data_IF_684871393008
#
_entry.id   IF_684871393008
#
_cell.length_a   1.000
_cell.length_b   1.000
_cell.length_c   1.000
_cell.angle_alpha   90.00
_cell.angle_beta   90.00
_cell.angle_gamma   90.00
#
_symmetry.space_group_name_H-M   'P 1'
#
loop_
_entity.id
_entity.type
_entity.pdbx_description
1 polymer ?
#
# COMPACT_ATOMS: atom_id res chain seq x y z
N UNK A 1 24.31 6.33 -8.76
CA UNK A 1 23.10 5.86 -9.80
C UNK A 1 22.58 4.71 -9.16
N UNK A 2 23.17 3.08 -9.30
CA UNK A 2 22.41 2.20 -9.29
C UNK A 2 21.61 1.90 -7.83
N UNK A 3 22.04 3.12 -6.20
CA UNK A 3 21.37 2.93 -5.33
C UNK A 3 20.26 3.83 -5.28
N UNK A 4 20.05 5.05 -6.01
CA UNK A 4 19.38 6.19 -6.22
C UNK A 4 18.22 5.49 -7.09
N UNK A 5 18.07 5.06 -7.88
CA UNK A 5 17.13 3.60 -9.45
C UNK A 5 16.31 2.84 -7.81
N UNK A 6 17.37 1.96 -7.35
CA UNK A 6 16.54 1.11 -6.53
C UNK A 6 15.60 1.83 -5.63
N UNK A 7 16.52 3.02 -4.73
CA UNK A 7 15.49 3.76 -3.84
C UNK A 7 14.72 5.00 -4.82
N UNK A 8 14.42 5.53 -5.69
CA UNK A 8 13.08 5.91 -6.39
C UNK A 8 12.39 5.18 -6.99
N UNK A 9 12.54 3.75 -7.29
CA UNK A 9 11.87 2.56 -7.84
C UNK A 9 11.16 2.22 -6.38
N UNK A 10 11.95 1.91 -5.16
CA UNK A 10 11.22 2.03 -4.04
C UNK A 10 9.67 2.56 -3.75
N UNK A 11 9.93 3.92 -4.54
CA UNK A 11 9.05 5.02 -4.19
C UNK A 11 7.63 4.80 -4.87
N UNK A 12 7.36 3.62 -5.22
CA UNK A 12 6.41 3.06 -5.42
C UNK A 12 5.53 3.38 -5.03
N UNK A 13 3.99 3.57 -4.81
CA UNK A 13 3.22 4.00 -4.23
C UNK A 13 2.91 3.02 -2.86
N UNK A 14 3.29 3.10 -1.65
CA UNK A 14 2.96 2.01 -0.79
C UNK A 14 2.05 1.81 -0.75
N UNK A 15 0.92 1.94 -1.40
CA UNK A 15 -0.31 0.55 -1.60
C UNK A 15 0.33 -0.46 -2.56
N UNK A 16 0.93 0.51 -4.09
CA UNK A 16 1.27 -0.73 -5.05
C UNK A 16 1.94 -1.96 -4.50
N UNK A 17 3.01 -1.54 -3.55
CA UNK A 17 3.64 -2.47 -3.11
C UNK A 17 2.99 -3.34 -2.31
N UNK A 18 2.42 -2.78 -1.11
CA UNK A 18 1.53 -3.96 -0.15
C UNK A 18 0.65 -4.79 -0.72
N UNK A 19 0.16 -4.83 -2.64
CA UNK A 19 -0.31 -4.96 -2.99
C UNK A 19 0.34 -6.27 -3.77
N UNK A 20 1.55 -5.96 -4.51
CA UNK A 20 2.49 -6.49 -5.13
C UNK A 20 2.96 -7.51 -3.78
N UNK A 21 3.25 -7.02 -2.79
CA UNK A 21 3.76 -8.47 -1.42
C UNK A 21 2.89 -9.29 -1.72
N UNK A 22 1.02 -9.20 -1.22
CA UNK A 22 0.28 -10.02 -1.23
C UNK A 22 -0.19 -11.13 -2.27
N UNK A 23 0.31 -10.22 -3.38
CA UNK A 23 -0.09 -11.30 -4.53
C UNK A 23 1.34 -12.03 -4.86
N UNK A 24 2.44 -11.73 -4.46
CA UNK A 24 3.45 -12.54 -4.23
C UNK A 24 3.38 -14.20 -2.93
N UNK A 25 2.89 -13.13 -2.36
CA UNK A 25 1.95 -13.96 -0.79
C UNK A 25 3.36 -14.32 0.41
N UNK A 26 2.99 -14.77 1.00
CA UNK A 26 4.36 -15.23 2.82
C UNK A 26 3.10 -16.59 3.54
N UNK A 27 3.95 -16.82 4.53
CA UNK A 27 3.36 -17.84 4.95
C UNK A 27 3.20 -16.97 6.62
N UNK A 28 1.33 -17.26 6.70
CA UNK A 28 0.88 -16.47 8.22
C UNK A 28 0.46 -17.94 8.82
N UNK A 29 -0.09 -17.64 9.87
CA UNK A 29 -0.47 -18.48 10.81
C UNK A 29 -1.60 -18.59 11.44
N UNK A 30 -2.67 -19.21 10.81
CA UNK A 30 -4.27 -19.20 10.81
C UNK A 30 -4.53 -19.79 12.18
N UNK A 31 -5.00 -18.79 13.28
CA UNK A 31 -5.79 -19.30 14.63
C UNK A 31 -7.08 -19.79 14.43
N UNK A 32 -7.69 -20.45 14.94
CA UNK A 32 -8.71 -21.07 14.77
C UNK A 32 -9.21 -21.03 16.59
N UNK A 33 -10.94 -21.11 16.62
CA UNK A 33 -11.19 -20.57 18.07
C UNK A 33 -10.98 -21.91 18.93
N UNK A 34 -10.40 -22.97 18.48
CA UNK A 34 -10.19 -24.32 19.29
C UNK A 34 -8.25 -24.03 19.78
N UNK A 35 -7.92 -22.52 19.79
CA UNK A 35 -6.55 -22.10 19.85
C UNK A 35 -5.51 -23.07 18.70
N UNK A 36 -5.84 -23.76 18.18
CA UNK A 36 -4.85 -24.67 16.96
C UNK A 36 -4.44 -23.46 16.09
N UNK A 37 -3.34 -23.75 15.38
CA UNK A 37 -2.90 -22.56 14.84
C UNK A 37 -2.27 -23.40 13.32
N UNK A 38 -2.45 -23.31 11.65
CA UNK A 38 -2.15 -23.93 11.36
C UNK A 38 -1.47 -22.59 10.03
N UNK A 39 0.38 -23.07 10.19
CA UNK A 39 0.99 -22.41 8.87
C UNK A 39 0.16 -23.08 7.37
N UNK A 40 0.08 -20.99 7.05
CA UNK A 40 -0.68 -21.69 5.90
C UNK A 40 0.11 -20.40 4.60
N UNK A 41 0.64 -20.74 3.28
CA UNK A 41 0.78 -19.76 2.13
C UNK A 41 -0.62 -19.07 1.86
N UNK A 42 -0.35 -17.70 1.95
CA UNK A 42 -1.87 -16.72 1.56
C UNK A 42 -1.57 -15.57 0.65
N UNK A 43 -2.15 -16.19 -0.43
CA UNK A 43 -2.20 -15.01 -1.43
C UNK A 43 -3.17 -14.28 -1.93
N UNK A 44 -2.97 -12.57 -2.50
CA UNK A 44 -4.22 -12.03 -3.20
C UNK A 44 -3.90 -12.99 -4.32
N UNK A 45 -5.19 -12.68 -5.13
CA UNK A 45 -5.74 -13.13 -6.30
C UNK A 45 -4.80 -11.65 -7.03
N UNK A 46 -4.55 -12.16 -8.77
CA UNK A 46 -4.30 -10.76 -9.42
C UNK A 46 -5.24 -9.80 -9.63
N UNK A 47 -6.19 -10.17 -9.95
CA UNK A 47 -7.66 -9.60 -10.05
C UNK A 47 -8.29 -9.04 -9.26
N UNK A 48 -7.44 -9.29 -7.43
CA UNK A 48 -7.47 -8.55 -6.49
C UNK A 48 -8.81 -8.71 -5.85
N UNK A 49 -9.27 -9.79 -6.37
CA UNK A 49 -10.80 -10.08 -5.83
C UNK A 49 -10.79 -10.63 -4.72
N UNK A 50 -9.76 -11.47 -4.23
CA UNK A 50 -10.20 -12.70 -3.15
C UNK A 50 -8.79 -12.75 -2.71
N UNK A 51 -8.29 -13.23 -1.24
CA UNK A 51 -7.30 -13.64 -0.59
C UNK A 51 -7.55 -15.13 -0.59
N UNK A 52 -6.58 -15.58 -0.82
CA UNK A 52 -6.51 -17.19 -1.01
C UNK A 52 -5.33 -18.16 -0.20
N UNK A 53 -5.62 -19.10 0.33
CA UNK A 53 -4.49 -19.94 1.06
C UNK A 53 -4.56 -21.35 0.57
N UNK A 54 -2.94 -22.12 0.46
CA UNK A 54 -3.00 -23.12 0.51
C UNK A 54 -3.97 -24.46 1.40
N UNK A 55 -4.77 -24.88 0.73
CA UNK A 55 -6.18 -26.07 1.88
C UNK A 55 -5.17 -27.10 2.44
N UNK A 56 -5.78 -27.41 3.98
CA UNK A 56 -4.84 -28.40 4.18
C UNK A 56 -5.47 -29.92 3.10
N UNK A 57 -6.51 -29.86 2.51
CA UNK A 57 -6.46 -31.42 1.84
C UNK A 57 -6.95 -30.53 0.13
N UNK A 58 -7.02 -31.50 -0.84
CA UNK A 58 -6.98 -31.08 -2.39
C UNK A 58 -8.20 -31.09 -2.52
N UNK A 59 -8.91 -31.63 -1.78
CA UNK A 59 -10.27 -31.07 -1.68
C UNK A 59 -11.57 -29.69 -1.85
N UNK A 60 -11.02 -29.03 -0.97
CA UNK A 60 -11.38 -27.79 0.15
C UNK A 60 -11.51 -26.37 -1.11
N UNK A 61 -12.84 -26.13 -1.50
CA UNK A 61 -13.11 -24.84 -2.25
C UNK A 61 -12.97 -23.73 -0.93
N UNK A 62 -12.55 -24.32 0.07
CA UNK A 62 -13.25 -23.32 1.47
C UNK A 62 -11.77 -22.70 1.95
N UNK A 63 -10.68 -22.58 0.91
CA UNK A 63 -9.57 -22.09 1.37
C UNK A 63 -9.38 -20.37 0.70
N UNK A 64 -10.69 -19.80 0.24
CA UNK A 64 -10.84 -18.02 -0.28
C UNK A 64 -11.53 -17.54 0.68
N UNK A 65 -11.43 -16.36 0.64
CA UNK A 65 -12.21 -15.19 1.02
C UNK A 65 -11.66 -14.39 0.01
N UNK A 66 -13.23 -13.64 -0.50
CA UNK A 66 -13.54 -13.01 -1.10
C UNK A 66 -13.51 -11.39 -1.11
N UNK A 67 -12.63 -10.46 -1.52
CA UNK A 67 -12.82 -9.05 -0.82
C UNK A 67 -14.07 -8.15 -0.55
N UNK A 68 -14.98 -9.13 -1.33
CA UNK A 68 -16.17 -8.11 -1.61
C UNK A 68 -16.93 -8.34 -0.03
N UNK A 69 -16.67 -9.39 0.52
CA UNK A 69 -17.06 -9.97 1.35
C UNK A 69 -16.46 -9.63 3.23
N UNK A 70 -15.47 -9.12 3.24
CA UNK A 70 -14.63 -8.68 4.14
C UNK A 70 -15.44 -7.02 4.15
N UNK A 71 -15.62 -7.39 5.56
CA UNK A 71 -16.34 -5.86 6.57
C UNK A 71 -15.28 -4.84 7.07
N UNK A 72 -14.32 -5.55 7.36
CA UNK A 72 -13.28 -4.78 8.00
C UNK A 72 -11.99 -5.73 8.39
N UNK A 73 -11.01 -4.82 8.37
CA UNK A 73 -9.89 -5.81 8.63
C UNK A 73 -9.13 -4.91 10.03
N UNK A 74 -8.82 -5.76 11.30
CA UNK A 74 -8.38 -4.82 12.31
C UNK A 74 -6.89 -5.53 12.33
N UNK A 75 -5.82 -4.82 12.91
CA UNK A 75 -4.46 -5.23 13.69
C UNK A 75 -4.75 -5.04 14.93
N UNK A 76 -3.47 -5.99 15.51
CA UNK A 76 -4.03 -6.27 17.59
C UNK A 76 -4.67 -7.66 17.32
N UNK A 77 -4.66 -8.02 18.87
CA UNK A 77 -5.85 -9.41 19.51
C UNK A 77 -7.21 -8.82 19.46
N UNK A 78 -7.51 -8.37 18.40
CA UNK A 78 -8.60 -7.57 18.72
C UNK A 78 -9.76 -8.79 18.74
N UNK A 79 -10.07 -9.98 18.32
CA UNK A 79 -11.26 -11.19 18.38
C UNK A 79 -10.44 -11.92 19.86
N UNK A 80 -11.78 -11.97 20.27
CA UNK A 80 -11.68 -12.86 20.99
C UNK A 80 -10.99 -14.84 21.31
N UNK A 81 -11.18 -15.22 19.90
CA UNK A 81 -9.52 -16.01 19.47
C UNK A 81 -8.38 -15.66 19.86
N UNK A 82 -8.09 -14.56 19.56
CA UNK A 82 -6.64 -14.06 19.21
C UNK A 82 -6.65 -13.33 20.62
N UNK A 83 -7.71 -12.78 21.76
CA UNK A 83 -7.53 -12.58 23.47
C UNK A 83 -7.49 -13.88 24.46
N UNK A 84 -7.65 -14.90 23.74
CA UNK A 84 -7.48 -16.27 24.58
C UNK A 84 -6.14 -16.75 24.70
N UNK A 85 -5.96 -16.44 26.38
CA UNK A 85 -5.13 -17.25 26.92
C UNK A 85 -3.79 -17.78 26.63
N UNK A 86 -4.20 -18.79 25.92
CA UNK A 86 -3.05 -19.80 25.20
C UNK A 86 -2.72 -19.14 23.71
N UNK A 87 -3.16 -17.88 23.32
CA UNK A 87 -2.45 -17.00 21.65
C UNK A 87 -1.69 -16.19 22.63
N UNK A 88 -2.83 -15.41 23.72
CA UNK A 88 -2.48 -13.82 23.50
C UNK A 88 -0.70 -13.30 23.93
N UNK A 89 -0.30 -14.44 24.87
CA UNK A 89 1.14 -14.07 25.28
C UNK A 89 2.12 -14.98 24.34
N UNK A 90 1.48 -15.46 22.81
CA UNK A 90 2.72 -15.73 22.00
C UNK A 90 3.65 -15.10 20.83
N UNK A 91 2.28 -13.98 20.60
CA UNK A 91 3.29 -12.74 19.71
C UNK A 91 2.61 -11.17 19.71
N UNK A 92 3.52 -10.67 18.93
CA UNK A 92 3.42 -9.23 19.15
C UNK A 92 2.09 -8.81 18.80
N UNK A 93 1.56 -8.13 19.23
CA UNK A 93 -0.12 -6.78 18.76
C UNK A 93 0.76 -6.87 17.00
N UNK A 94 1.67 -5.92 16.93
CA UNK A 94 2.25 -5.52 15.82
C UNK A 94 2.41 -6.62 14.60
N UNK A 95 2.29 -7.74 14.87
CA UNK A 95 2.31 -9.13 13.66
C UNK A 95 0.73 -10.19 13.74
N UNK A 96 0.02 -9.36 14.50
CA UNK A 96 -1.49 -10.04 14.37
C UNK A 96 -2.20 -9.31 13.79
N UNK A 97 -3.16 -9.59 13.46
CA UNK A 97 -4.36 -9.44 12.60
C UNK A 97 -5.52 -10.08 11.95
N UNK A 98 -6.94 -9.73 12.39
CA UNK A 98 -8.04 -10.45 11.38
C UNK A 98 -8.69 -9.70 10.53
N UNK A 99 -9.10 -10.72 9.89
CA UNK A 99 -9.90 -10.29 8.63
C UNK A 99 -11.56 -10.45 9.20
N UNK A 100 -12.65 -9.30 9.29
CA UNK A 100 -13.80 -9.46 9.85
C UNK A 100 -14.96 -9.64 9.12
N UNK A 101 -15.17 -10.56 8.18
CA UNK A 101 -16.38 -10.77 7.25
C UNK A 101 -17.64 -11.48 6.97
N UNK A 102 -18.57 -11.59 6.43
CA UNK A 102 -19.69 -11.75 5.82
C UNK A 102 -20.60 -10.84 7.15
N UNK A 103 -22.02 -11.50 6.90
CA UNK A 103 -23.46 -10.33 7.90
C UNK A 103 -23.06 -11.38 9.06
N UNK A 104 -22.94 -12.10 9.44
CA UNK A 104 -22.49 -12.50 10.74
C UNK A 104 -21.25 -11.98 11.71
N UNK A 105 -20.20 -11.70 10.90
CA UNK A 105 -19.14 -10.60 11.65
C UNK A 105 -18.34 -12.19 11.97
N UNK A 106 -18.20 -13.05 10.75
CA UNK A 106 -17.06 -13.35 11.46
C UNK A 106 -15.53 -13.26 11.16
N UNK A 107 -14.74 -14.21 12.19
CA UNK A 107 -13.40 -13.51 11.89
C UNK A 107 -12.39 -14.28 11.35
N UNK A 108 -11.57 -14.23 10.59
CA UNK A 108 -10.43 -15.06 9.96
C UNK A 108 -8.85 -14.65 10.84
N UNK A 109 -8.52 -14.85 12.19
CA UNK A 109 -7.34 -14.28 12.65
C UNK A 109 -5.98 -14.91 12.01
N UNK A 110 -5.05 -13.93 11.83
CA UNK A 110 -3.26 -14.20 11.08
C UNK A 110 -2.42 -13.71 12.23
N UNK A 111 -1.66 -14.62 12.20
CA UNK A 111 -0.11 -13.85 12.92
C UNK A 111 0.72 -14.00 11.34
N UNK A 112 1.28 -12.97 11.40
CA UNK A 112 2.55 -13.09 10.61
C UNK A 112 4.10 -12.76 11.01
N UNK A 113 5.04 -13.47 10.44
CA UNK A 113 6.01 -13.49 10.98
C UNK A 113 7.13 -12.59 11.57
N UNK A 114 6.42 -11.18 10.54
CA UNK A 114 6.94 -10.02 11.22
C UNK A 114 5.96 -8.61 11.39
N UNK A 115 6.25 -7.70 12.09
CA UNK A 115 5.39 -6.70 11.82
C UNK A 115 5.25 -6.11 10.38
N UNK A 116 6.74 -6.15 9.67
CA UNK A 116 6.21 -5.48 8.45
C UNK A 116 5.15 -6.05 7.65
N UNK A 117 5.08 -7.82 7.52
CA UNK A 117 4.54 -8.65 7.00
C UNK A 117 2.46 -8.26 7.25
N UNK A 118 2.42 -8.25 8.58
CA UNK A 118 1.67 -7.77 8.78
C UNK A 118 1.27 -6.40 7.95
N UNK A 119 1.64 -5.97 8.43
CA UNK A 119 1.65 -3.92 7.84
C UNK A 119 1.29 -4.22 6.48
N UNK A 120 2.09 -4.97 5.52
CA UNK A 120 1.66 -4.81 4.16
C UNK A 120 0.07 -5.64 3.96
N UNK A 121 -0.11 -6.86 4.49
CA UNK A 121 -1.68 -7.27 4.46
C UNK A 121 -2.31 -6.26 5.03
N UNK A 122 -2.55 -5.40 5.97
CA UNK A 122 -3.74 -5.03 6.92
C UNK A 122 -3.67 -3.59 6.09
N UNK A 123 -2.64 -3.02 5.30
CA UNK A 123 -2.91 -1.64 4.24
C UNK A 123 -3.38 -2.32 3.42
N UNK A 124 -2.91 -3.24 2.67
CA UNK A 124 -3.13 -3.36 1.27
C UNK A 124 -4.89 -3.77 1.21
N UNK A 125 -5.30 -4.75 2.12
CA UNK A 125 -6.63 -5.00 2.69
C UNK A 125 -7.53 -4.03 2.85
N UNK A 126 -6.98 -3.05 3.75
CA UNK A 126 -7.58 -1.65 4.45
C UNK A 126 -7.80 -0.91 2.90
N UNK A 127 -7.17 -0.98 2.16
CA UNK A 127 -7.64 -0.23 1.10
C UNK A 127 -8.27 -0.93 0.13
N UNK A 128 -8.22 -2.09 -0.46
CA UNK A 128 -8.92 -2.57 -1.34
C UNK A 128 -10.72 -2.61 -0.12
N UNK A 129 -11.12 -2.84 0.96
CA UNK A 129 -11.99 -2.74 1.10
C UNK A 129 -12.38 -0.89 1.55
N UNK A 130 -11.82 -0.20 1.27
CA UNK A 130 -12.63 1.42 1.43
C UNK A 130 -12.24 1.36 0.10
N UNK A 131 -12.28 0.96 -0.87
CA UNK A 131 -11.96 1.27 -2.47
C UNK A 131 -13.55 0.66 -2.99
N UNK A 132 -13.68 -0.24 -2.58
CA UNK A 132 -14.99 -0.77 -2.49
C UNK A 132 -16.12 -0.11 -2.26
N UNK A 133 -15.95 0.18 -0.40
CA UNK A 133 -17.06 0.98 0.16
C UNK A 133 -17.24 2.27 -0.45
N UNK A 134 -16.28 3.10 -1.18
CA UNK A 134 -16.40 4.29 -1.98
C UNK A 134 -16.56 4.29 -3.21
N UNK A 135 -17.71 3.46 -3.19
CA UNK A 135 -18.46 3.26 -4.96
C UNK A 135 -18.29 3.80 -6.04
N UNK A 136 -17.20 3.11 -6.25
CA UNK A 136 -16.03 3.58 -7.97
C UNK A 136 -17.58 2.77 -9.14
N UNK A 137 -18.51 3.55 -9.72
CA UNK A 137 -19.31 3.25 -10.35
C UNK A 137 -18.48 2.47 -11.55
N UNK A 138 -18.93 1.50 -11.58
CA UNK A 138 -18.34 0.73 -13.03
C UNK A 138 -17.43 -0.23 -12.71
N UNK A 139 -17.07 -0.87 -11.48
CA UNK A 139 -16.48 -2.33 -10.81
C UNK A 139 -17.41 -2.97 -11.20
N UNK A 140 -17.34 -4.24 -12.33
CA UNK A 140 -17.94 -4.89 -13.04
C UNK A 140 -17.63 -5.68 -11.98
N UNK A 141 -18.53 -7.08 -11.44
CA UNK A 141 -18.22 -8.10 -10.71
C UNK A 141 -17.51 -9.01 -10.95
N UNK A 142 -15.93 -8.77 -10.63
CA UNK A 142 -15.20 -10.35 -10.50
C UNK A 142 -13.97 -9.57 -11.46
N UNK A 143 -13.40 -8.16 -11.66
CA UNK A 143 -11.90 -8.11 -11.58
C UNK A 143 -11.79 -6.85 -11.39
N UNK A 144 -11.04 -6.63 -10.27
CA UNK A 144 -10.75 -5.06 -9.65
C UNK A 144 -9.62 -4.53 -10.96
N UNK A 145 -10.46 -4.44 -11.93
CA UNK A 145 -9.86 -3.64 -12.74
C UNK A 145 -9.62 -2.17 -12.78
N UNK A 146 -10.65 -1.43 -12.33
CA UNK A 146 -10.76 -0.21 -12.15
C UNK A 146 -9.83 0.77 -10.83
N UNK A 147 -9.47 -0.13 -9.93
CA UNK A 147 -8.68 -0.24 -8.88
C UNK A 147 -7.24 -0.28 -9.63
N UNK A 148 -7.03 -1.26 -10.06
CA UNK A 148 -5.60 -2.03 -10.81
C UNK A 148 -5.50 -1.03 -11.60
N UNK A 149 -6.33 -0.25 -12.82
CA UNK A 149 -6.08 0.12 -13.69
C UNK A 149 -6.18 2.08 -13.76
N UNK A 150 -6.53 2.76 -11.99
CA UNK A 150 -6.36 4.05 -11.67
C UNK A 150 -4.96 3.68 -10.69
N UNK A 151 -4.50 2.78 -10.12
CA UNK A 151 -3.09 2.30 -9.58
C UNK A 151 -1.80 2.33 -10.71
N UNK A 152 -2.29 1.77 -11.73
CA UNK A 152 -1.38 1.48 -13.08
C UNK A 152 -1.37 2.90 -13.49
N UNK A 153 -1.95 4.14 -13.96
CA UNK A 153 -2.08 5.27 -14.42
C UNK A 153 -1.63 6.02 -13.59
N UNK A 154 -1.57 5.99 -12.07
CA UNK A 154 -1.19 6.65 -10.95
C UNK A 154 0.20 6.39 -11.12
N UNK A 155 0.82 5.31 -11.20
CA UNK A 155 2.10 5.05 -11.17
C UNK A 155 2.67 4.89 -12.19
N UNK A 156 1.85 5.14 -13.38
CA UNK A 156 2.54 5.76 -14.82
C UNK A 156 2.51 6.82 -14.66
N UNK A 157 1.50 7.88 -14.56
CA UNK A 157 2.12 9.71 -14.03
C UNK A 157 3.31 9.66 -13.37
N UNK A 158 3.14 9.26 -12.21
CA UNK A 158 4.48 9.07 -11.43
C UNK A 158 6.11 8.79 -11.94
N UNK A 159 6.01 7.68 -12.85
CA UNK A 159 7.27 6.96 -13.61
C UNK A 159 7.97 8.49 -14.56
N UNK A 160 6.45 8.71 -15.39
CA UNK A 160 6.90 9.70 -16.55
C UNK A 160 6.53 11.31 -15.45
N UNK A 161 6.72 11.32 -14.80
CA UNK A 161 7.22 13.17 -14.08
C UNK A 161 8.46 12.65 -13.42
N UNK A 162 8.79 11.51 -12.78
CA UNK A 162 10.05 10.81 -11.94
C UNK A 162 11.08 11.24 -13.38
N UNK A 163 10.84 10.52 -14.79
CA UNK A 163 11.22 10.39 -16.07
C UNK A 163 12.37 11.97 -16.01
N UNK A 164 10.82 12.95 -16.50
CA UNK A 164 11.21 14.07 -16.67
C UNK A 164 11.99 15.07 -15.58
N UNK A 165 11.55 14.47 -14.20
CA UNK A 165 12.83 15.63 -13.34
C UNK A 165 13.87 14.59 -13.57
N UNK A 166 14.35 13.67 -13.95
CA UNK A 166 15.68 13.22 -14.39
C UNK A 166 15.87 13.91 -15.45
N UNK A 167 15.48 14.00 -16.61
CA UNK A 167 15.67 14.37 -17.92
C UNK A 167 15.79 15.80 -17.81
N UNK A 168 16.01 16.79 -16.57
CA UNK A 168 15.47 18.18 -16.27
C UNK A 168 16.80 18.11 -15.50
N UNK A 169 17.38 17.25 -14.66
CA UNK A 169 18.17 17.31 -13.60
C UNK A 169 19.93 16.78 -14.67
N UNK A 170 19.23 16.14 -15.73
CA UNK A 170 20.75 15.43 -16.38
C UNK A 170 21.14 16.78 -17.18
N UNK A 171 19.94 17.60 -17.84
CA UNK A 171 20.18 18.68 -18.43
C UNK A 171 21.27 19.64 -18.32
N UNK A 172 20.84 19.87 -16.76
CA UNK A 172 22.28 20.74 -15.94
C UNK A 172 23.51 20.59 -15.78
N UNK A 173 23.55 19.68 -16.21
CA UNK A 173 24.96 19.16 -16.63
C UNK A 173 26.15 19.10 -14.91
N UNK A 174 25.18 18.62 -13.65
CA UNK A 174 26.02 18.12 -13.09
C UNK A 174 26.37 16.69 -13.55
N UNK A 175 27.64 16.31 -14.40
CA UNK A 175 28.34 15.08 -14.02
C UNK A 175 28.74 14.72 -12.73
N UNK A 176 27.97 13.50 -12.52
CA UNK A 176 28.83 12.62 -11.49
C UNK A 176 29.01 13.22 -10.25
N UNK A 177 27.90 13.55 -9.44
CA UNK A 177 27.94 13.62 -7.68
C UNK A 177 29.12 12.56 -7.50
N UNK A 178 30.25 12.89 -7.07
CA UNK A 178 31.50 12.02 -5.90
C UNK A 178 30.32 12.44 -4.88
N UNK A 179 30.02 11.74 -4.03
CA UNK A 179 30.22 12.10 -2.84
C UNK A 179 29.17 13.28 -1.54
N UNK A 180 28.61 13.66 -2.14
CA UNK A 180 27.52 14.64 -1.37
C UNK A 180 26.27 13.74 -0.75
N UNK A 181 26.35 13.80 0.46
CA UNK A 181 25.03 13.17 1.49
C UNK A 181 23.60 13.67 0.86
N UNK A 182 23.23 12.89 0.79
CA UNK A 182 21.85 12.45 0.04
C UNK A 182 20.79 13.86 0.80
N UNK A 183 20.73 13.84 2.05
CA UNK A 183 20.31 15.20 2.56
C UNK A 183 20.16 16.67 1.76
N UNK A 184 21.81 17.40 1.58
CA UNK A 184 21.62 18.63 0.93
C UNK A 184 21.22 18.71 -0.15
N UNK A 185 20.50 17.66 -1.19
CA UNK A 185 20.17 17.67 -2.33
C UNK A 185 18.64 18.10 -2.22
N UNK A 186 17.81 17.45 -1.43
CA UNK A 186 16.36 17.69 -0.42
C UNK A 186 16.20 19.15 -0.30
N UNK A 187 17.13 19.68 0.16
CA UNK A 187 17.34 21.06 0.93
C UNK A 187 17.56 22.33 -0.08
N UNK A 188 18.27 21.97 -1.38
CA UNK A 188 17.99 23.07 -2.35
C UNK A 188 17.33 22.96 -3.47
N UNK A 189 16.88 21.73 -3.53
CA UNK A 189 15.75 21.27 -4.48
C UNK A 189 14.40 22.36 -3.18
N UNK A 190 14.24 22.15 -2.51
CA UNK A 190 13.07 22.65 -2.39
C UNK A 190 13.04 24.15 -2.16
N UNK A 191 14.30 24.63 -1.76
CA UNK A 191 14.45 26.05 -1.77
C UNK A 191 13.91 26.71 -3.18
N UNK A 192 14.26 25.72 -4.46
CA UNK A 192 14.16 26.38 -5.64
C UNK A 192 12.28 26.57 -6.01
N UNK A 193 11.71 26.16 -4.93
CA UNK A 193 10.45 25.50 -5.75
C UNK A 193 9.47 26.84 -4.51
N UNK A 194 10.08 27.17 -3.97
CA UNK A 194 9.53 28.37 -2.56
C UNK A 194 10.04 29.58 -2.89
N UNK A 195 10.73 30.51 -3.81
CA UNK A 195 10.65 31.69 -4.18
C UNK A 195 9.69 31.95 -4.86
N UNK A 196 9.01 33.30 -4.31
CA UNK A 196 7.57 34.14 -4.93
C UNK A 196 8.33 34.36 -6.00
N UNK A 197 7.65 34.23 -7.08
CA UNK A 197 8.48 35.12 -8.31
C UNK A 197 8.11 36.60 -8.73
N UNK A 198 9.46 37.06 -8.57
CA UNK A 198 9.48 38.68 -8.99
C UNK A 198 9.97 39.05 -10.25
N UNK A 199 8.34 39.05 -10.57
CA UNK A 199 7.80 39.83 -12.04
C UNK A 199 6.68 40.83 -12.33
N UNK A 200 6.73 42.36 -11.67
CA UNK A 200 6.28 43.06 -12.98
C UNK A 200 6.65 44.56 -12.44
N UNK A 201 7.40 44.86 -13.40
CA UNK A 201 7.92 46.24 -13.68
C UNK A 201 6.91 47.12 -14.62
N UNK A 202 6.19 48.31 -13.91
CA UNK A 202 6.51 49.35 -14.31
C UNK A 202 5.72 49.89 -15.91
N UNK A 203 4.58 51.57 -15.53
CA UNK A 203 4.00 52.41 -16.17
C UNK A 203 2.91 52.10 -17.05
N UNK A 204 2.15 53.47 -16.09
CA UNK A 204 1.61 54.37 -16.84
C UNK A 204 0.77 55.49 -16.39
N UNK A 205 0.85 56.90 -16.56
CA UNK A 205 0.70 58.53 -16.44
C UNK A 205 -0.85 58.17 -16.04
N UNK A 206 -1.03 58.91 -15.24
CA UNK A 206 -1.96 60.13 -15.04
C UNK A 206 -3.62 60.44 -15.35
N UNK A 207 -4.64 60.84 -13.77
CA UNK A 207 -5.19 61.80 -13.93
C UNK A 207 -5.74 62.35 -12.50
N UNK A 208 -5.64 63.66 -12.71
CA UNK A 208 -6.50 64.40 -10.93
C UNK A 208 -7.46 63.88 -10.53
N UNK A 209 -8.10 64.16 -9.42
CA UNK A 209 -8.39 65.77 -8.98
C UNK A 209 -8.32 65.01 -6.90
N UNK A 210 -8.21 66.18 -6.15
CA UNK A 210 -8.69 67.10 -5.32
C UNK A 210 -7.80 67.74 -4.72
#
# INVERSE_FOLDING_TARGET
>A
FYLVITAIVRSLSPAYDCLQFMMKGCSLLKVRASSRQYRRYFTLDEDLAAVRWVPSSKKSNKAKLAISHIREVRLGKTTDILRDKEVAGCYSEDCVFSLIYGDTYESLDLVASTADEANFWVTGLSMLVAARRAGQPGTVPGRGGVLAANLDERQLMREKWLEECFRQADTDRYVIISDVPSAAWYTHFAHSQNSPSSYNADSKDGQKVM
#
